data_IF_528913703318
#
_entry.id   IF_528913703318
#
_cell.length_a   1.000
_cell.length_b   1.000
_cell.length_c   1.000
_cell.angle_alpha   90.00
_cell.angle_beta   90.00
_cell.angle_gamma   90.00
#
_symmetry.space_group_name_H-M   'P 1'
#
loop_
_entity.id
_entity.type
_entity.pdbx_description
1 polymer ?
#
# COMPACT_ATOMS: atom_id res chain seq x y z
N UNK A 1 -5.83 -8.50 -13.75
CA UNK A 1 -6.42 -8.93 -12.16
C UNK A 1 -7.48 -8.55 -11.79
N UNK A 2 -8.35 -9.44 -11.16
CA UNK A 2 -9.57 -9.69 -10.93
C UNK A 2 -10.46 -8.47 -10.23
N UNK A 3 -11.18 -8.07 -10.24
CA UNK A 3 -11.87 -6.35 -9.52
C UNK A 3 -12.62 -7.17 -8.48
N UNK A 4 -12.44 -8.49 -8.27
CA UNK A 4 -12.83 -9.01 -7.00
C UNK A 4 -11.87 -9.03 -6.08
N UNK A 5 -10.40 -8.61 -6.33
CA UNK A 5 -9.64 -8.99 -5.90
C UNK A 5 -9.14 -7.89 -5.09
N UNK A 6 -9.60 -6.90 -6.08
CA UNK A 6 -9.48 -5.14 -5.77
C UNK A 6 -10.94 -4.84 -4.63
N UNK A 7 -11.67 -5.56 -4.84
CA UNK A 7 -12.87 -4.91 -3.91
C UNK A 7 -12.53 -5.38 -2.31
N UNK A 8 -11.92 -6.97 -2.02
CA UNK A 8 -11.63 -7.03 -1.08
C UNK A 8 -10.22 -6.78 -0.02
N UNK A 9 -9.38 -6.44 -1.18
CA UNK A 9 -8.37 -5.65 -0.64
C UNK A 9 -8.53 -4.38 0.01
N UNK A 10 -9.10 -3.62 -0.49
CA UNK A 10 -10.10 -2.48 -0.24
C UNK A 10 -10.58 -1.98 1.15
N UNK A 11 -11.57 -3.18 0.97
CA UNK A 11 -12.07 -3.47 1.78
C UNK A 11 -11.40 -3.89 3.41
N UNK A 12 -10.51 -4.21 3.11
CA UNK A 12 -9.39 -4.49 4.31
C UNK A 12 -8.63 -3.75 4.65
N UNK A 13 -8.43 -3.01 3.61
CA UNK A 13 -7.53 -1.68 3.84
C UNK A 13 -8.01 -0.44 5.12
N UNK A 14 -9.84 -0.88 4.55
CA UNK A 14 -10.54 0.40 5.49
C UNK A 14 -10.62 -0.20 6.50
N UNK A 15 -10.98 -1.47 6.83
CA UNK A 15 -10.92 -2.18 8.56
C UNK A 15 -9.74 -2.24 8.85
N UNK A 16 -8.68 -2.20 8.59
CA UNK A 16 -7.12 -1.70 8.95
C UNK A 16 -6.89 -0.27 9.33
N UNK A 17 -7.65 0.62 8.33
CA UNK A 17 -7.54 2.42 9.08
C UNK A 17 -8.70 2.10 9.97
N UNK A 18 -9.52 1.75 10.32
CA UNK A 18 -10.28 1.92 11.26
C UNK A 18 -10.15 1.37 12.85
N UNK A 19 -9.27 0.26 12.41
CA UNK A 19 -8.31 -0.42 13.70
C UNK A 19 -7.70 0.35 14.11
N UNK A 20 -6.95 1.51 13.21
CA UNK A 20 -5.80 2.46 14.06
C UNK A 20 -4.65 2.05 13.47
N UNK A 21 -4.88 1.03 12.14
CA UNK A 21 -3.04 0.84 11.55
C UNK A 21 -2.69 1.79 10.72
N UNK A 22 -1.14 2.63 10.44
CA UNK A 22 -0.63 3.33 9.74
C UNK A 22 -0.71 2.46 8.47
N UNK A 23 -0.89 3.18 7.57
CA UNK A 23 -1.07 2.02 6.21
C UNK A 23 -0.11 2.67 5.31
N UNK A 24 0.81 2.35 4.96
CA UNK A 24 1.87 2.51 3.56
C UNK A 24 1.70 1.68 2.65
N UNK A 25 2.00 2.71 1.78
CA UNK A 25 1.78 2.45 0.19
C UNK A 25 2.12 3.18 -1.13
N UNK A 26 2.72 2.67 -1.83
CA UNK A 26 3.20 3.09 -3.36
C UNK A 26 2.17 3.63 -3.81
N UNK A 27 2.49 4.95 -5.32
CA UNK A 27 1.51 6.22 -5.06
C UNK A 27 0.57 5.59 -6.05
N UNK A 28 0.61 4.26 -6.63
CA UNK A 28 -0.93 3.43 -8.01
C UNK A 28 -1.51 3.17 -6.56
N UNK A 29 -1.54 2.50 -5.78
CA UNK A 29 -2.10 2.43 -4.14
C UNK A 29 -2.65 3.05 -3.44
N UNK A 30 -2.13 4.23 -2.96
CA UNK A 30 -2.26 5.34 -2.18
C UNK A 30 -3.53 6.35 -3.06
N UNK A 31 -3.30 6.38 -4.24
CA UNK A 31 -4.04 7.20 -5.32
C UNK A 31 -5.66 6.19 -5.14
N UNK A 32 -5.78 4.59 -4.97
CA UNK A 32 -6.69 3.73 -5.36
C UNK A 32 -7.40 4.02 -3.74
N UNK A 33 -6.78 4.01 -2.42
CA UNK A 33 -6.97 4.00 -1.57
C UNK A 33 -7.70 5.58 -0.84
N UNK A 34 -7.02 6.84 -1.39
CA UNK A 34 -7.39 8.13 -1.23
C UNK A 34 -8.59 8.45 -2.04
N UNK A 35 -8.89 7.73 -3.13
CA UNK A 35 -10.17 8.24 -3.91
C UNK A 35 -11.57 7.42 -2.73
N UNK A 36 -11.26 6.36 -2.27
CA UNK A 36 -12.20 5.51 -1.12
C UNK A 36 -12.19 6.66 0.49
N UNK A 37 -11.43 7.49 0.29
CA UNK A 37 -11.31 8.30 1.97
C UNK A 37 -10.07 7.47 2.82
N UNK A 38 -9.59 6.54 2.23
CA UNK A 38 -8.66 5.80 3.12
C UNK A 38 -7.63 6.45 2.61
N UNK A 39 -6.67 7.04 4.14
CA UNK A 39 -5.32 8.13 3.98
C UNK A 39 -4.85 6.53 3.99
N UNK A 40 -2.98 6.77 3.74
CA UNK A 40 -2.03 6.04 3.30
C UNK A 40 -0.44 6.80 3.07
N UNK A 41 0.14 6.58 3.75
CA UNK A 41 1.67 7.57 4.05
C UNK A 41 2.24 6.83 2.22
N UNK A 42 2.29 7.56 1.39
CA UNK A 42 3.37 7.22 0.13
C UNK A 42 4.79 6.41 0.61
N UNK A 43 5.25 5.71 0.11
CA UNK A 43 6.29 5.22 0.08
C UNK A 43 7.06 4.66 -1.79
N UNK A 44 8.01 4.89 -2.30
CA UNK A 44 8.14 4.84 -2.77
C UNK A 44 8.91 3.10 -3.45
N UNK A 45 8.66 2.09 -4.62
CA UNK A 45 8.95 1.14 -4.14
C UNK A 45 10.61 0.75 -4.60
N UNK A 46 10.67 -0.51 -3.87
CA UNK A 46 12.03 -0.76 -3.84
C UNK A 46 13.01 -0.94 -4.94
N UNK A 47 12.29 -1.16 -6.56
CA UNK A 47 13.07 -1.05 -7.11
C UNK A 47 13.36 0.34 -8.01
N UNK A 48 13.30 1.57 -7.21
CA UNK A 48 13.32 3.05 -7.41
C UNK A 48 14.80 3.55 -6.34
N UNK A 49 14.86 2.64 -5.39
CA UNK A 49 15.74 2.76 -4.12
C UNK A 49 15.38 3.89 -3.60
N UNK A 50 16.42 4.12 -2.15
CA UNK A 50 16.16 5.15 -1.49
C UNK A 50 16.61 6.22 -1.97
N UNK A 51 15.47 7.33 -1.78
CA UNK A 51 15.97 8.32 -2.68
C UNK A 51 15.40 9.40 -1.13
N UNK A 52 14.91 10.37 -1.74
CA UNK A 52 14.18 11.54 -0.56
C UNK A 52 13.31 11.34 -0.13
N UNK A 53 12.92 10.03 -0.14
CA UNK A 53 11.49 9.57 -0.12
C UNK A 53 11.44 8.17 0.10
N UNK A 54 11.24 7.55 1.59
CA UNK A 54 11.59 6.33 2.06
C UNK A 54 10.90 5.33 0.68
N UNK A 55 11.78 4.24 0.68
CA UNK A 55 10.82 2.95 0.15
C UNK A 55 10.45 1.91 0.84
N UNK A 56 9.76 0.55 0.03
CA UNK A 56 9.40 -0.26 0.97
C UNK A 56 10.28 -1.22 1.70
N UNK A 57 11.40 -1.02 1.21
CA UNK A 57 12.45 -1.87 1.81
C UNK A 57 12.72 -0.91 3.38
N UNK A 58 13.16 0.17 3.05
CA UNK A 58 13.70 1.25 3.82
C UNK A 58 12.61 1.29 5.38
N UNK A 59 11.25 0.95 5.35
CA UNK A 59 10.03 1.23 6.22
C UNK A 59 10.08 -0.47 6.99
N UNK A 60 10.41 -1.42 6.25
CA UNK A 60 10.47 -2.81 6.75
C UNK A 60 11.44 -2.84 7.98
N UNK A 61 12.81 -2.43 7.39
CA UNK A 61 14.03 -2.51 8.22
C UNK A 61 14.07 -1.78 9.70
N UNK A 62 13.23 -0.37 9.31
CA UNK A 62 13.47 0.09 10.34
C UNK A 62 12.13 -0.73 11.41
N UNK A 63 11.70 -1.43 11.07
CA UNK A 63 10.20 -2.02 11.47
C UNK A 63 9.24 -1.16 12.17
N UNK A 64 9.30 -0.58 11.11
CA UNK A 64 7.63 0.20 11.01
C UNK A 64 6.27 -0.47 10.40
N UNK A 65 6.61 -2.00 9.53
CA UNK A 65 6.00 -2.48 9.06
C UNK A 65 5.88 -3.75 9.89
N UNK A 66 4.12 -4.24 10.38
CA UNK A 66 4.42 -5.38 11.05
C UNK A 66 4.01 -6.54 10.06
N UNK A 67 3.01 -5.99 9.07
CA UNK A 67 2.44 -6.85 7.81
C UNK A 67 2.45 -6.28 6.86
N UNK A 68 2.76 -7.05 5.99
CA UNK A 68 2.70 -6.96 4.21
C UNK A 68 1.45 -7.34 3.93
N UNK A 69 0.54 -6.58 2.85
CA UNK A 69 -0.14 -7.31 1.96
C UNK A 69 0.18 -6.95 0.84
N UNK A 70 0.42 -8.21 0.09
CA UNK A 70 0.44 -7.96 -1.42
C UNK A 70 -0.79 -8.93 -2.02
N UNK A 71 -1.55 -7.89 -2.32
CA UNK A 71 -2.62 -8.10 -2.78
C UNK A 71 -2.76 -7.01 -4.46
N UNK A 72 -3.22 -7.72 -5.71
CA UNK A 72 -3.35 -7.29 -6.96
C UNK A 72 -4.14 -6.02 -6.63
N UNK A 73 -3.66 -4.81 -6.56
CA UNK A 73 -4.59 -3.75 -6.77
C UNK A 73 -4.86 -3.07 -8.24
N UNK A 74 -3.90 -3.17 -8.81
CA UNK A 74 -3.53 -2.59 -9.99
C UNK A 74 -3.72 -3.05 -10.99
N UNK A 75 -3.81 -2.03 -12.46
CA UNK A 75 -3.58 -2.48 -13.65
C UNK A 75 -2.53 -3.40 -14.10
N UNK A 76 -1.38 -2.38 -13.92
CA UNK A 76 -0.26 -2.55 -13.55
C UNK A 76 0.75 -3.65 -13.04
N UNK A 77 0.01 -4.37 -11.90
CA UNK A 77 0.24 -5.65 -11.36
C UNK A 77 0.64 -6.79 -12.07
N UNK A 78 1.49 -6.66 -13.73
CA UNK A 78 2.52 -7.51 -14.42
C UNK A 78 3.63 -7.72 -13.44
N UNK A 79 4.40 -8.90 -13.56
CA UNK A 79 5.44 -9.76 -12.61
C UNK A 79 6.79 -8.83 -13.14
#
# INVERSE_FOLDING_TARGET
VNDFDKAAALKLARDLDKMGFTLYATAGTAAALERMGITAIRVAKASEGSGEQADTLDIIEDGRVQMIINTPLGESAQS
#
